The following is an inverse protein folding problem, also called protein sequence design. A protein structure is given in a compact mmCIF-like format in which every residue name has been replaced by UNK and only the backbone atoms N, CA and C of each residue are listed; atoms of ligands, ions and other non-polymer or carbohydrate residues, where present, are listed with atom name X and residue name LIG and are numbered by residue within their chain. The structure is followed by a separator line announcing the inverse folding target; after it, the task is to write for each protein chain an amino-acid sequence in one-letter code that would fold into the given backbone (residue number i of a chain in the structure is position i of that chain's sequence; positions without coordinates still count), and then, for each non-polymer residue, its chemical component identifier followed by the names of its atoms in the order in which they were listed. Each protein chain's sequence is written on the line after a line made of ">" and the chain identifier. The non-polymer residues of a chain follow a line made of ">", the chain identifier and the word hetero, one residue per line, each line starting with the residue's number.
data_IF_086825286682
#
_entry.id   IF_086825286682
#
_cell.length_a   1.000
_cell.length_b   1.000
_cell.length_c   1.000
_cell.angle_alpha   90.00
_cell.angle_beta   90.00
_cell.angle_gamma   90.00
#
_symmetry.space_group_name_H-M   'P 1'
#
loop_
_entity.id
_entity.type
_entity.pdbx_description
1 polymer ?
#
# COMPACT_ATOMS: atom_id res chain seq x y z
N UNK A 1 -4.04 18.26 -0.74
CA UNK A 1 -3.76 17.64 0.31
C UNK A 1 -2.83 16.80 -0.95
N UNK A 2 -0.93 16.98 -1.00
CA UNK A 2 -0.30 16.12 -2.05
C UNK A 2 0.49 14.90 -1.80
N UNK A 3 -0.21 14.29 -0.69
CA UNK A 3 1.00 13.51 0.06
C UNK A 3 0.26 11.58 0.02
N UNK A 4 0.52 11.12 0.03
CA UNK A 4 0.83 9.64 0.20
C UNK A 4 -0.42 9.27 0.78
N UNK A 5 -1.36 9.06 -0.14
CA UNK A 5 -2.42 8.57 0.89
C UNK A 5 -2.81 7.21 1.02
N UNK A 6 -2.19 5.88 0.87
CA UNK A 6 -1.83 4.46 1.45
C UNK A 6 -1.23 4.97 2.45
N UNK A 7 -0.31 6.13 2.92
CA UNK A 7 0.31 5.97 4.51
C UNK A 7 -1.32 5.97 5.61
N UNK A 8 -2.23 6.90 5.02
CA UNK A 8 -3.60 7.05 6.15
C UNK A 8 -4.39 5.81 6.38
N UNK A 9 -4.21 5.10 4.94
CA UNK A 9 -5.10 3.96 4.78
C UNK A 9 -4.32 2.61 5.42
N UNK A 10 -3.28 2.13 5.64
CA UNK A 10 -2.39 1.76 6.34
C UNK A 10 -2.38 1.41 7.63
N UNK A 11 -2.19 2.85 8.15
CA UNK A 11 -2.06 3.67 9.55
C UNK A 11 -3.76 3.12 9.87
N UNK A 12 -4.71 3.55 9.33
CA UNK A 12 -5.65 3.54 9.99
C UNK A 12 -6.07 2.27 10.11
N UNK A 13 -6.03 1.08 8.80
CA UNK A 13 -6.66 0.03 9.12
C UNK A 13 -6.08 -1.26 10.44
N UNK A 14 -4.70 -0.91 10.51
CA UNK A 14 -4.34 -1.09 12.05
C UNK A 14 -4.72 -0.48 13.65
N UNK A 15 -4.61 0.38 13.54
CA UNK A 15 -5.41 0.99 14.29
C UNK A 15 -6.75 0.48 14.32
N UNK A 16 -7.40 0.30 13.55
CA UNK A 16 -8.77 -0.43 13.25
C UNK A 16 -9.08 -1.92 13.83
N UNK A 17 -8.25 -2.57 13.53
CA UNK A 17 -7.77 -4.00 14.03
C UNK A 17 -7.35 -4.15 15.30
N UNK A 18 -6.71 -3.23 15.82
CA UNK A 18 -5.81 -3.23 16.87
C UNK A 18 -7.11 -2.89 17.91
N UNK A 19 -8.07 -1.96 17.56
CA UNK A 19 -8.80 -1.83 18.99
C UNK A 19 -10.27 -2.37 18.42
N UNK A 20 -10.17 -3.21 17.41
CA UNK A 20 -11.17 -4.37 17.43
C UNK A 20 -10.87 -5.41 18.13
N UNK A 21 -9.50 -5.87 18.22
CA UNK A 21 -9.07 -6.99 19.00
C UNK A 21 -9.58 -6.53 20.64
N UNK A 22 -9.08 -5.33 21.20
CA UNK A 22 -9.22 -4.76 22.01
C UNK A 22 -10.48 -4.95 22.75
N UNK A 23 -11.43 -4.57 22.33
CA UNK A 23 -13.03 -4.56 21.94
C UNK A 23 -13.79 -5.83 22.57
N UNK A 24 -13.21 -6.80 21.70
CA UNK A 24 -13.40 -8.39 21.47
C UNK A 24 -12.85 -8.92 22.85
N UNK A 25 -11.79 -8.02 23.22
CA UNK A 25 -10.87 -9.50 24.52
C UNK A 25 -11.61 -8.24 26.10
N UNK A 26 -12.21 -7.28 25.56
CA UNK A 26 -13.34 -6.38 27.04
C UNK A 26 -14.41 -7.21 27.21
N UNK A 27 -15.26 -7.80 25.98
CA UNK A 27 -16.43 -8.12 25.94
C UNK A 27 -17.15 -6.80 25.69
N UNK A 28 -16.27 -5.12 24.78
CA UNK A 28 -17.41 -4.13 25.04
C UNK A 28 -17.35 -3.74 23.48
N UNK A 29 -18.14 -2.48 23.59
CA UNK A 29 -18.63 -1.95 22.14
C UNK A 29 -18.06 -0.13 22.68
N UNK A 30 -18.36 0.22 21.37
CA UNK A 30 -17.98 1.81 21.73
C UNK A 30 -19.34 2.76 21.29
N UNK A 31 -19.82 3.73 22.19
CA UNK A 31 -21.00 4.00 21.94
C UNK A 31 -20.76 5.42 21.33
N UNK A 32 -21.00 5.82 20.28
CA UNK A 32 -20.76 7.66 19.58
C UNK A 32 -22.21 8.21 18.98
N UNK A 33 -22.42 9.20 19.92
CA UNK A 33 -23.29 10.15 19.56
C UNK A 33 -24.61 9.34 19.05
N UNK A 34 -25.46 7.91 19.43
CA UNK A 34 -26.41 7.37 19.38
C UNK A 34 -25.69 5.70 18.25
N UNK A 35 -24.71 6.25 17.93
CA UNK A 35 -23.80 5.03 17.04
C UNK A 35 -23.20 3.73 17.95
N UNK A 36 -23.55 2.35 17.59
CA UNK A 36 -23.13 1.69 18.21
C UNK A 36 -21.52 1.02 17.22
N UNK A 37 -20.60 1.01 17.73
CA UNK A 37 -19.30 0.61 16.96
C UNK A 37 -19.21 -0.67 17.64
N UNK A 38 -19.17 -1.49 16.62
CA UNK A 38 -18.85 -3.46 17.34
C UNK A 38 -17.30 -3.50 16.70
N UNK A 39 -16.29 -4.54 17.15
CA UNK A 39 -15.28 -5.55 16.83
C UNK A 39 -15.60 -5.67 15.29
N UNK A 40 -16.66 -6.43 14.92
CA UNK A 40 -17.23 -6.82 13.71
C UNK A 40 -17.42 -5.65 12.46
N UNK A 41 -17.59 -4.18 13.15
CA UNK A 41 -17.49 -3.75 12.28
C UNK A 41 -16.28 -3.03 11.78
N UNK A 42 -15.59 -2.74 12.94
CA UNK A 42 -14.12 -2.36 12.51
C UNK A 42 -13.38 -3.44 11.74
N UNK A 43 -13.36 -4.34 12.00
CA UNK A 43 -12.61 -5.49 11.28
C UNK A 43 -13.28 -5.04 9.71
N UNK A 44 -14.25 -4.96 9.45
CA UNK A 44 -15.03 -4.90 8.13
C UNK A 44 -14.36 -3.89 7.52
N UNK A 45 -14.23 -2.38 8.16
CA UNK A 45 -13.71 -1.37 7.28
C UNK A 45 -12.28 -1.37 7.28
N UNK A 46 -11.74 -2.28 7.99
CA UNK A 46 -10.16 -2.24 7.72
C UNK A 46 -9.75 -3.39 6.55
N UNK A 47 -10.54 -4.22 6.53
CA UNK A 47 -10.75 -5.31 5.49
C UNK A 47 -10.95 -4.86 4.20
N UNK A 48 -11.77 -4.02 3.97
CA UNK A 48 -12.31 -3.50 2.87
C UNK A 48 -11.30 -2.25 2.63
N UNK A 49 -10.22 -1.37 2.94
CA UNK A 49 -9.31 -0.66 2.90
C UNK A 49 -7.84 -1.63 2.71
N UNK A 50 -7.71 -2.89 3.23
CA UNK A 50 -6.58 -3.75 2.58
C UNK A 50 -7.65 -4.43 1.45
N UNK A 51 -8.48 -4.64 0.88
CA UNK A 51 -9.23 -5.30 -0.13
C UNK A 51 -9.07 -4.13 -1.39
N UNK A 52 -8.94 -2.79 -1.10
CA UNK A 52 -9.18 -1.70 -2.16
C UNK A 52 -7.67 -1.83 -2.30
N UNK A 53 -6.52 -2.10 -1.35
CA UNK A 53 -5.20 -1.81 -1.56
C UNK A 53 -4.61 -2.88 -2.94
N UNK A 54 -5.21 -4.11 -2.28
CA UNK A 54 -4.80 -5.14 -2.78
C UNK A 54 -5.47 -5.73 -3.79
N UNK A 55 -6.43 -4.89 -4.93
CA UNK A 55 -6.80 -4.76 -5.85
C UNK A 55 -8.79 -4.70 -6.34
N UNK A 56 -9.20 -4.60 -4.97
CA UNK A 56 -10.83 -4.49 -5.24
C UNK A 56 -11.27 -3.02 -5.16
N UNK A 57 -10.77 -2.47 -6.62
CA UNK A 57 -10.51 -1.17 -6.62
C UNK A 57 -11.10 -0.86 -8.36
N UNK A 58 -11.61 0.21 -8.79
CA UNK A 58 -12.39 0.28 -10.05
C UNK A 58 -10.81 -0.04 -11.05
N UNK A 59 -9.66 0.46 -10.89
CA UNK A 59 -8.71 -0.06 -11.62
C UNK A 59 -8.68 -1.64 -11.57
N UNK A 60 -8.97 -2.39 -11.06
CA UNK A 60 -8.62 -3.79 -10.72
C UNK A 60 -6.78 -3.92 -10.71
N UNK A 61 -6.64 -2.97 -10.41
CA UNK A 61 -5.01 -3.01 -9.36
C UNK A 61 -4.36 -3.44 -8.19
N UNK A 62 -3.76 -4.40 -7.74
CA UNK A 62 -3.03 -4.12 -6.56
C UNK A 62 -1.93 -2.84 -6.49
N UNK A 63 -1.94 -2.20 -5.55
CA UNK A 63 -1.04 -0.84 -5.10
C UNK A 63 0.25 -1.54 -4.60
N UNK A 64 -0.13 -3.36 -3.84
CA UNK A 64 1.52 -3.78 -3.69
C UNK A 64 2.38 -4.22 -4.91
N UNK A 65 3.51 -3.77 -5.13
CA UNK A 65 3.97 -4.53 -5.63
C UNK A 65 4.21 -5.93 -6.13
N UNK A 66 4.23 -6.50 -7.11
CA UNK A 66 4.53 -7.95 -6.99
C UNK A 66 2.88 -9.07 -6.62
N UNK A 67 1.95 -7.96 -6.07
CA UNK A 67 0.64 -9.21 -6.16
C UNK A 67 -0.32 -8.86 -6.58
N UNK A 68 -0.78 -10.10 -6.92
CA UNK A 68 -2.14 -9.59 -7.62
C UNK A 68 -1.51 -9.71 -9.34
N UNK A 69 -2.21 -10.21 -10.24
CA UNK A 69 -2.84 -10.29 -11.51
C UNK A 69 -2.58 -8.96 -12.56
N UNK A 70 -2.12 -7.82 -11.59
CA UNK A 70 -2.25 -6.30 -12.04
C UNK A 70 -1.46 -5.24 -10.99
N UNK A 71 -0.42 -4.79 -11.04
CA UNK A 71 0.46 -3.91 -9.78
C UNK A 71 1.42 -3.02 -10.59
N UNK A 72 1.73 -2.05 -10.43
CA UNK A 72 2.50 -0.61 -11.10
C UNK A 72 3.95 -1.07 -10.69
N UNK A 73 3.98 -0.82 -12.37
CA UNK A 73 5.42 -1.24 -13.13
C UNK A 73 6.63 -0.35 -12.77
N UNK A 74 6.49 1.09 -12.81
CA UNK A 74 6.66 1.74 -12.73
C UNK A 74 7.04 2.89 -12.03
N UNK A 75 7.32 2.28 -10.36
CA UNK A 75 7.28 2.90 -9.23
C UNK A 75 8.62 3.86 -9.17
N UNK A 76 8.21 4.86 -8.06
CA UNK A 76 9.46 5.98 -7.42
C UNK A 76 10.47 4.98 -6.80
N UNK A 77 11.06 4.49 -7.16
CA UNK A 77 12.61 3.64 -6.41
C UNK A 77 13.63 3.46 -7.28
N UNK A 78 14.55 4.04 -6.79
CA UNK A 78 16.10 3.53 -7.50
C UNK A 78 16.23 2.67 -8.09
N UNK A 79 16.46 1.47 -6.34
CA UNK A 79 17.06 0.48 -6.67
C UNK A 79 16.25 -0.64 -7.48
N UNK A 80 14.77 0.18 -7.62
CA UNK A 80 13.66 -0.74 -8.88
C UNK A 80 14.10 -0.71 -9.98
N UNK A 81 14.22 1.25 -10.54
CA UNK A 81 14.38 1.86 -11.72
C UNK A 81 15.39 1.31 -12.33
N UNK A 82 16.64 1.63 -11.59
CA UNK A 82 17.88 1.28 -12.16
C UNK A 82 18.41 -0.63 -12.11
N UNK A 83 19.39 -0.43 -13.72
CA UNK A 83 19.84 -1.71 -13.22
C UNK A 83 20.29 -2.18 -12.19
N UNK A 84 20.30 -3.37 -11.52
CA UNK A 84 21.04 -4.36 -10.97
C UNK A 84 22.46 -4.38 -10.66
N UNK A 85 23.17 -4.42 -9.50
CA UNK A 85 24.84 -4.83 -9.53
C UNK A 85 25.13 -6.00 -10.73
N UNK A 86 24.18 -7.17 -10.88
CA UNK A 86 24.67 -8.10 -11.47
C UNK A 86 24.72 -7.62 -13.17
N UNK A 87 23.82 -7.03 -13.59
CA UNK A 87 23.64 -6.37 -15.19
C UNK A 87 24.23 -5.30 -14.97
N UNK A 88 24.83 -4.44 -14.25
CA UNK A 88 25.71 -3.55 -14.58
C UNK A 88 26.81 -3.28 -13.19
N UNK A 89 27.62 -3.98 -13.40
CA UNK A 89 28.32 -3.91 -12.16
C UNK A 89 29.76 -2.57 -11.65
N UNK A 90 29.43 -1.73 -12.74
CA UNK A 90 30.00 -0.41 -13.00
C UNK A 90 29.33 0.86 -11.91
N UNK A 91 29.78 1.92 -11.94
CA UNK A 91 29.26 2.92 -11.21
C UNK A 91 28.05 3.56 -12.03
N UNK A 92 26.92 4.21 -11.55
CA UNK A 92 25.81 5.27 -12.33
C UNK A 92 26.43 6.25 -12.28
N UNK A 93 26.83 7.19 -13.01
CA UNK A 93 26.84 8.41 -13.03
C UNK A 93 25.41 9.20 -12.50
N UNK A 94 25.89 10.23 -11.76
CA UNK A 94 24.61 10.79 -11.10
C UNK A 94 23.35 11.31 -12.03
N UNK A 95 24.34 12.31 -12.93
CA UNK A 95 22.71 12.42 -13.84
C UNK A 95 22.20 11.45 -14.90
N UNK A 96 23.05 10.35 -14.97
CA UNK A 96 22.43 9.15 -15.19
C UNK A 96 21.11 8.22 -15.30
N UNK A 97 20.88 8.35 -13.99
CA UNK A 97 19.58 8.43 -13.50
C UNK A 97 18.08 8.88 -13.57
N UNK A 98 18.46 9.80 -14.41
CA UNK A 98 17.46 10.64 -14.75
C UNK A 98 16.57 10.27 -16.19
N UNK A 99 17.52 9.74 -17.06
CA UNK A 99 16.66 8.96 -18.49
C UNK A 99 16.02 7.89 -17.90
N UNK A 100 16.22 7.29 -17.07
CA UNK A 100 15.38 5.96 -16.55
C UNK A 100 14.05 6.76 -15.54
N UNK A 101 14.36 7.92 -14.98
CA UNK A 101 13.26 8.62 -14.40
C UNK A 101 12.53 8.99 -15.38
N UNK A 102 12.69 9.28 -16.88
CA UNK A 102 11.37 9.44 -17.95
C UNK A 102 11.17 8.23 -18.66
N UNK A 103 11.92 7.70 -18.86
CA UNK A 103 11.64 6.46 -19.32
C UNK A 103 10.29 5.75 -18.93
N UNK A 104 9.63 5.16 -20.52
CA UNK A 104 7.77 4.33 -19.77
C UNK A 104 8.07 2.97 -19.91
N UNK A 105 9.54 2.63 -19.68
CA UNK A 105 9.62 1.01 -19.76
C UNK A 105 9.83 0.73 -18.02
N UNK A 106 9.07 -0.32 -17.97
CA UNK A 106 9.13 -0.93 -16.63
C UNK A 106 10.29 -1.22 -15.74
N UNK A 107 10.04 -0.88 -14.24
CA UNK A 107 11.47 -1.04 -13.43
C UNK A 107 12.04 -2.22 -13.96
N UNK A 108 13.86 -2.81 -13.75
CA UNK A 108 13.89 -3.75 -13.86
C UNK A 108 13.87 -4.98 -12.89
N UNK A 109 13.70 -4.13 -11.51
CA UNK A 109 13.93 -4.82 -10.10
C UNK A 109 12.23 -4.75 -10.09
N UNK A 110 11.64 -5.80 -9.40
CA UNK A 110 10.55 -5.93 -9.36
C UNK A 110 10.73 -5.59 -7.45
N UNK A 111 9.96 -4.55 -6.81
CA UNK A 111 10.11 -3.92 -5.29
C UNK A 111 9.17 -5.25 -4.75
N UNK A 112 9.06 -6.23 -4.73
CA UNK A 112 7.53 -7.14 -4.47
C UNK A 112 7.30 -6.52 -3.20
N UNK A 113 5.80 -6.61 -3.05
CA UNK A 113 5.42 -6.24 -1.25
C UNK A 113 5.59 -4.60 -1.02
N UNK A 114 6.20 -4.33 -1.43
CA UNK A 114 6.12 -2.26 -1.51
C UNK A 114 4.54 -1.89 -1.89
N UNK A 115 4.25 -0.73 -1.46
CA UNK A 115 2.95 -0.20 -1.38
C UNK A 115 3.04 1.07 -1.71
N UNK A 116 2.95 1.62 -3.16
CA UNK A 116 3.01 3.36 -3.44
C UNK A 116 2.25 3.87 -2.73
N UNK A 117 1.88 5.33 -2.71
CA UNK A 117 1.16 6.33 -2.24
C UNK A 117 -0.08 5.87 -3.00
N UNK A 118 -0.66 5.74 -4.00
CA UNK A 118 -1.73 4.84 -4.31
C UNK A 118 -2.47 6.03 -5.46
N UNK A 119 -3.73 5.55 -5.22
CA UNK A 119 -4.28 7.06 -6.72
C UNK A 119 -4.69 8.01 -5.56
N UNK A 120 -5.31 8.68 -6.50
CA UNK A 120 -5.59 10.32 -6.37
C UNK A 120 -7.25 9.92 -6.03
N UNK A 121 -7.78 11.42 -5.71
CA UNK A 121 -9.25 11.53 -4.94
C UNK A 121 -10.78 10.75 -6.25
N UNK A 122 -10.14 10.52 -7.32
CA UNK A 122 -10.98 9.85 -8.19
C UNK A 122 -10.39 8.59 -8.85
N UNK A 123 -9.69 7.80 -8.06
CA UNK A 123 -9.28 6.51 -8.17
C UNK A 123 -8.26 6.48 -9.63
N UNK A 124 -7.73 7.63 -9.75
CA UNK A 124 -6.84 7.47 -10.89
C UNK A 124 -5.07 7.16 -10.33
N UNK A 125 -4.51 6.47 -11.34
CA UNK A 125 -3.34 6.22 -10.64
C UNK A 125 -2.56 6.38 -11.92
N UNK A 126 -1.48 6.75 -12.64
CA UNK A 126 -0.92 7.46 -13.36
C UNK A 126 0.39 6.13 -13.75
N UNK A 127 0.53 5.37 -12.61
CA UNK A 127 1.89 4.58 -12.97
C UNK A 127 3.30 5.69 -13.48
N UNK A 128 3.77 6.45 -12.93
CA UNK A 128 4.77 7.11 -13.57
C UNK A 128 6.03 7.23 -12.21
N UNK A 129 6.98 6.77 -12.73
CA UNK A 129 8.16 7.48 -11.70
C UNK A 129 8.46 8.82 -11.41
N UNK A 130 7.71 9.90 -11.87
CA UNK A 130 8.19 10.88 -12.29
C UNK A 130 6.67 11.83 -10.75
N UNK A 131 5.83 11.30 -10.93
CA UNK A 131 4.47 11.60 -10.02
C UNK A 131 5.26 10.64 -8.50
N UNK A 132 5.84 11.16 -7.91
CA UNK A 132 6.22 10.85 -6.59
C UNK A 132 5.15 10.76 -5.61
N UNK A 133 4.19 11.37 -5.75
CA UNK A 133 2.91 11.49 -4.66
C UNK A 133 1.98 10.32 -4.72
N UNK A 134 2.14 9.77 -5.88
CA UNK A 134 1.20 7.94 -5.92
C UNK A 134 2.34 7.44 -6.17
N UNK A 135 3.60 7.07 -6.62
CA UNK A 135 4.56 5.85 -6.75
C UNK A 135 5.67 5.98 -6.00
N UNK A 136 5.49 6.57 -5.14
CA UNK A 136 6.55 6.28 -4.10
C UNK A 136 6.47 5.44 -2.56
N UNK A 137 6.66 4.40 -2.85
CA UNK A 137 6.56 3.21 -1.90
C UNK A 137 7.86 3.93 -0.56
N UNK A 138 7.12 3.90 0.44
CA UNK A 138 7.76 3.73 2.26
C UNK A 138 7.74 2.99 2.86
N UNK A 139 8.47 3.15 4.00
CA UNK A 139 8.64 2.00 4.92
C UNK A 139 7.28 2.17 6.00
N UNK A 140 6.71 3.65 6.06
CA UNK A 140 6.05 3.82 6.67
C UNK A 140 4.39 3.64 6.63
N UNK A 141 4.46 3.32 5.08
CA UNK A 141 3.44 2.44 4.56
C UNK A 141 3.07 1.17 4.95
N UNK A 142 3.77 0.25 4.50
CA UNK A 142 4.06 -1.20 4.86
C UNK A 142 4.03 -1.45 6.45
N UNK A 143 4.89 -0.53 7.27
CA UNK A 143 4.61 -0.94 8.48
C UNK A 143 3.67 -1.73 9.02
N UNK A 144 2.38 -0.46 8.93
CA UNK A 144 1.49 -0.85 9.54
C UNK A 144 0.70 -1.62 8.95
N UNK A 145 0.78 -1.60 7.77
CA UNK A 145 -0.12 -2.83 6.90
C UNK A 145 -0.13 -4.15 7.56
N UNK A 146 1.68 -4.09 7.43
CA UNK A 146 2.39 -5.95 8.03
C UNK A 146 1.32 -6.54 9.50
N UNK A 147 1.31 -5.47 10.06
CA UNK A 147 0.15 -5.88 11.41
C UNK A 147 -1.13 -6.54 11.25
N UNK A 148 -1.63 -5.24 10.21
CA UNK A 148 -3.74 -5.63 9.72
C UNK A 148 -3.22 -6.80 9.00
N UNK A 149 -2.13 -7.08 8.22
CA UNK A 149 -2.23 -8.35 7.17
C UNK A 149 -2.40 -9.44 8.11
N UNK A 150 -1.32 -9.42 9.20
CA UNK A 150 -0.95 -10.59 10.49
C UNK A 150 -2.50 -10.63 10.75
N UNK A 151 -3.68 -9.34 11.33
CA UNK A 151 -4.46 -9.97 11.83
C UNK A 151 -5.93 -10.62 11.09
N UNK A 152 -6.04 -9.98 9.97
CA UNK A 152 -6.79 -10.53 9.13
C UNK A 152 -6.01 -11.94 8.33
N UNK A 153 -5.10 -12.34 8.24
CA UNK A 153 -4.77 -13.80 8.15
C UNK A 153 -5.51 -14.69 9.16
N UNK A 154 -4.43 -14.50 10.54
CA UNK A 154 -4.92 -15.23 11.39
C UNK A 154 -6.65 -15.37 11.68
N UNK A 155 -7.33 -14.52 11.24
CA UNK A 155 -9.13 -14.34 11.86
C UNK A 155 -9.39 -14.54 10.28
N UNK A 156 -9.07 -15.18 9.34
CA UNK A 156 -9.33 -15.64 8.23
C UNK A 156 -10.56 -16.90 8.59
N UNK A 157 -11.61 -16.72 7.90
CA UNK A 157 -13.11 -17.69 8.36
C UNK A 157 -13.86 -17.53 9.95
N UNK A 158 -13.27 -16.42 10.58
CA UNK A 158 -14.41 -15.96 11.72
C UNK A 158 -14.62 -14.70 11.79
N UNK A 159 -14.43 -14.19 10.02
CA UNK A 159 -15.07 -12.58 9.45
C UNK A 159 -16.42 -12.81 8.88
#
# INVERSE_FOLDING_TARGET
>A
MSDSNMQYVTSTSFLLVAYAKYLTKSHSVVRCGGTIVTPKRLRTLAKKQVDYLLGDNPLKMSYMVGYGPRYPQRIHHRGSSLPSMAVHPGKIQCSAGFSVMSSQSPNPNILVGAVVGGPDQHDRFPDKRSDYEQSEPATYVNAPLVGTLAYLAHSFGQL
#
